data_IF_242548854775
#
_entry.id   IF_242548854775
#
_cell.length_a   1.000
_cell.length_b   1.000
_cell.length_c   1.000
_cell.angle_alpha   90.00
_cell.angle_beta   90.00
_cell.angle_gamma   90.00
#
_symmetry.space_group_name_H-M   'P 1'
#
loop_
_entity.id
_entity.type
_entity.pdbx_description
1 polymer ?
#
# COMPACT_ATOMS: atom_id res chain seq x y z
N UNK A 1 53.40 16.29 51.25
CA UNK A 1 51.74 16.45 51.46
C UNK A 1 51.31 17.30 50.19
N UNK A 2 52.06 18.82 49.85
CA UNK A 2 51.78 19.59 48.94
C UNK A 2 51.41 19.12 47.62
N UNK A 3 53.13 18.32 47.13
CA UNK A 3 52.34 17.37 45.81
C UNK A 3 51.35 16.34 45.29
N UNK A 4 50.96 15.70 46.65
CA UNK A 4 49.86 15.33 46.16
C UNK A 4 48.79 15.57 46.11
N UNK A 5 48.68 16.61 47.01
CA UNK A 5 47.25 17.69 46.62
C UNK A 5 47.12 18.20 45.34
N UNK A 6 48.36 18.93 44.70
CA UNK A 6 48.62 19.64 43.53
C UNK A 6 48.16 18.24 42.36
N UNK A 7 48.91 16.97 42.69
CA UNK A 7 48.37 16.19 41.78
C UNK A 7 47.09 15.39 41.79
N UNK A 8 46.17 15.56 42.83
CA UNK A 8 44.64 15.30 42.62
C UNK A 8 44.02 16.38 42.47
N UNK A 9 44.05 17.74 42.59
CA UNK A 9 43.34 18.79 41.57
C UNK A 9 43.47 18.59 40.48
N UNK A 10 45.19 18.42 39.88
CA UNK A 10 45.14 18.03 38.19
C UNK A 10 43.95 17.08 37.68
N UNK A 11 43.78 16.37 38.58
CA UNK A 11 42.97 15.05 38.68
C UNK A 11 41.82 15.11 38.38
N UNK A 12 41.30 16.06 38.90
CA UNK A 12 39.94 16.56 39.13
C UNK A 12 39.51 17.35 38.28
N UNK A 13 40.22 17.97 37.76
CA UNK A 13 40.07 19.51 36.65
C UNK A 13 40.31 18.61 35.60
N UNK A 14 41.00 17.49 34.84
CA UNK A 14 41.03 16.54 33.77
C UNK A 14 40.00 15.64 33.72
N UNK A 15 39.71 15.21 34.87
CA UNK A 15 38.25 14.46 34.40
C UNK A 15 37.12 15.06 34.49
N UNK A 16 37.09 16.38 35.29
CA UNK A 16 36.11 17.32 34.97
C UNK A 16 35.85 17.66 33.39
N UNK A 17 36.81 18.44 32.53
CA UNK A 17 36.82 18.49 31.07
C UNK A 17 36.75 17.08 30.67
N UNK A 18 37.34 15.57 30.26
CA UNK A 18 37.08 15.03 30.09
C UNK A 18 35.38 14.31 29.57
N UNK A 19 34.76 14.38 31.18
CA UNK A 19 33.39 14.43 31.24
C UNK A 19 32.17 15.71 30.41
N UNK A 20 33.22 17.00 30.53
CA UNK A 20 32.24 18.24 30.11
C UNK A 20 32.34 17.74 28.60
N UNK A 21 33.40 17.19 28.27
CA UNK A 21 33.44 16.92 26.75
C UNK A 21 32.67 15.84 25.75
N UNK A 22 32.43 14.62 26.63
CA UNK A 22 31.82 13.60 26.64
C UNK A 22 30.41 13.92 26.49
N UNK A 23 29.61 14.06 27.49
CA UNK A 23 28.27 14.29 28.44
C UNK A 23 27.67 16.00 28.21
N UNK A 24 28.26 16.71 28.09
CA UNK A 24 28.21 18.34 28.16
C UNK A 24 27.45 18.52 26.98
N UNK A 25 26.33 20.01 26.82
CA UNK A 25 25.35 19.92 25.64
C UNK A 25 26.12 20.44 24.93
N UNK A 26 27.32 19.95 24.40
CA UNK A 26 28.00 20.28 23.10
C UNK A 26 29.14 18.65 23.24
N UNK A 27 28.55 17.96 23.79
CA UNK A 27 29.27 16.67 23.77
C UNK A 27 29.33 15.64 22.69
N UNK A 28 30.42 15.14 22.50
CA UNK A 28 30.16 14.06 21.47
C UNK A 28 29.13 12.75 21.42
N UNK A 29 28.55 12.55 22.60
CA UNK A 29 27.30 11.73 22.59
C UNK A 29 26.03 12.46 21.98
N UNK A 30 25.79 13.58 22.49
CA UNK A 30 24.56 14.68 21.81
C UNK A 30 25.38 14.91 20.61
N UNK A 31 26.04 15.12 19.86
CA UNK A 31 26.30 15.65 18.58
C UNK A 31 26.10 13.94 17.62
N UNK A 32 26.43 13.01 18.61
CA UNK A 32 26.41 11.56 17.91
C UNK A 32 24.64 11.86 17.53
N UNK A 33 23.91 11.35 18.69
CA UNK A 33 22.40 11.94 18.84
C UNK A 33 21.35 12.42 17.52
N UNK A 34 22.09 13.68 17.84
CA UNK A 34 21.47 14.75 16.47
C UNK A 34 21.93 13.83 15.14
N UNK A 35 23.17 13.67 15.24
CA UNK A 35 23.29 13.30 13.96
C UNK A 35 22.71 12.21 13.37
N UNK A 36 22.30 11.03 14.44
CA UNK A 36 21.56 10.39 13.90
C UNK A 36 20.04 10.68 13.89
N UNK A 37 19.90 11.56 14.22
CA UNK A 37 18.40 12.10 14.02
C UNK A 37 18.06 13.12 12.37
N UNK A 38 19.15 13.58 12.18
CA UNK A 38 19.51 14.57 11.15
C UNK A 38 19.32 13.32 10.23
N UNK A 39 19.87 11.90 10.50
CA UNK A 39 20.17 10.54 9.26
C UNK A 39 18.76 10.14 8.93
N UNK A 40 18.38 9.82 9.84
CA UNK A 40 16.71 9.39 9.98
C UNK A 40 15.60 10.36 9.42
N UNK A 41 15.82 11.72 9.73
CA UNK A 41 14.96 12.54 8.92
C UNK A 41 15.25 12.62 7.21
N UNK A 42 16.81 12.71 7.04
CA UNK A 42 17.22 12.57 5.47
C UNK A 42 16.17 11.45 5.36
N UNK A 43 16.99 10.46 5.23
CA UNK A 43 16.68 9.11 4.98
C UNK A 43 14.92 8.69 4.97
N UNK A 44 13.83 9.45 5.74
CA UNK A 44 12.49 9.68 5.63
C UNK A 44 12.50 10.19 4.51
N UNK A 45 12.95 11.31 4.24
CA UNK A 45 12.90 12.25 2.91
C UNK A 45 12.97 11.86 1.59
N UNK A 46 14.72 10.96 1.65
CA UNK A 46 15.01 10.57 0.52
C UNK A 46 13.81 9.13 0.54
N UNK A 47 13.71 8.77 1.36
CA UNK A 47 12.25 8.01 0.67
C UNK A 47 11.15 8.22 0.44
N UNK A 48 10.28 9.13 0.61
CA UNK A 48 9.18 9.71 0.81
C UNK A 48 9.60 10.57 -1.34
N UNK A 49 10.98 11.15 -1.35
CA UNK A 49 10.77 11.70 -2.90
C UNK A 49 10.71 10.73 -3.27
N UNK A 50 11.61 9.40 -2.94
CA UNK A 50 11.85 7.96 -3.97
C UNK A 50 10.88 7.64 -4.09
N UNK A 51 9.41 7.45 -3.33
CA UNK A 51 8.15 7.22 -3.61
C UNK A 51 7.06 7.80 -4.83
N UNK A 52 7.56 9.50 -3.96
CA UNK A 52 7.21 9.99 -5.70
C UNK A 52 7.60 10.25 -6.61
N UNK A 53 8.78 9.82 -6.29
CA UNK A 53 10.07 10.10 -8.21
C UNK A 53 9.65 8.55 -8.90
N UNK A 54 9.44 7.88 -7.67
CA UNK A 54 8.81 6.03 -8.64
C UNK A 54 7.68 6.41 -8.83
N UNK A 55 6.47 7.07 -8.08
CA UNK A 55 5.60 7.33 -8.37
C UNK A 55 4.93 8.26 -9.91
N UNK A 56 6.23 9.23 -9.91
CA UNK A 56 6.36 10.08 -11.38
C UNK A 56 6.15 9.23 -12.37
N UNK A 57 7.39 8.27 -12.75
CA UNK A 57 8.00 7.64 -13.36
C UNK A 57 7.66 6.62 -13.73
N UNK A 58 6.51 5.89 -12.97
CA UNK A 58 5.63 4.99 -13.35
C UNK A 58 4.16 5.45 -13.77
N UNK A 59 4.14 6.85 -13.89
CA UNK A 59 3.05 7.63 -14.27
C UNK A 59 2.05 7.31 -13.11
N UNK A 60 2.02 6.61 -11.93
CA UNK A 60 1.31 5.85 -10.57
C UNK A 60 1.35 7.55 -9.63
N UNK A 61 -0.18 7.53 -9.46
CA UNK A 61 -0.68 8.50 -8.75
C UNK A 61 -1.50 7.29 -7.92
N UNK A 62 -0.83 6.49 -6.72
CA UNK A 62 -1.61 5.82 -6.10
C UNK A 62 -2.92 6.46 -5.49
N UNK A 63 -2.91 7.55 -5.63
CA UNK A 63 -3.56 8.40 -5.19
C UNK A 63 -5.45 8.44 -4.94
N UNK A 64 -6.12 8.90 -3.79
CA UNK A 64 -7.47 8.10 -4.02
C UNK A 64 -7.53 9.13 -4.81
N UNK A 65 -8.65 8.66 -5.92
CA UNK A 65 -9.98 9.22 -6.84
C UNK A 65 -11.09 9.81 -6.31
N UNK A 66 -10.86 11.19 -5.68
CA UNK A 66 -12.33 11.89 -5.10
C UNK A 66 -13.48 11.77 -6.04
N UNK A 67 -13.26 11.72 -7.41
CA UNK A 67 -14.40 11.51 -8.44
C UNK A 67 -14.95 10.14 -8.43
N UNK A 68 -14.15 9.30 -8.15
CA UNK A 68 -15.15 7.81 -8.09
C UNK A 68 -14.46 7.04 -7.08
N UNK A 69 -14.22 8.14 -5.56
CA UNK A 69 -14.19 7.44 -4.24
C UNK A 69 -13.64 6.05 -3.99
N UNK A 70 -12.38 5.78 -4.72
CA UNK A 70 -11.58 5.10 -4.55
C UNK A 70 -9.85 5.52 -5.10
N UNK A 71 -9.14 4.15 -4.58
CA UNK A 71 -8.04 4.31 -5.33
C UNK A 71 -7.44 4.08 -6.51
N UNK A 72 -7.01 4.91 -6.96
CA UNK A 72 -6.60 5.07 -8.86
C UNK A 72 -5.84 3.75 -8.96
N UNK A 73 -5.71 2.88 -10.35
CA UNK A 73 -5.07 1.78 -10.27
C UNK A 73 -3.72 2.30 -10.84
N UNK A 74 -2.70 1.55 -10.48
CA UNK A 74 -1.41 1.46 -10.37
C UNK A 74 -1.20 0.46 -11.34
N UNK A 75 -0.44 0.98 -12.79
CA UNK A 75 -0.04 0.34 -13.70
C UNK A 75 1.49 0.16 -13.81
N UNK A 76 1.69 -1.19 -13.98
CA UNK A 76 3.34 -1.61 -13.59
C UNK A 76 3.71 -1.34 -14.95
N UNK A 77 5.05 -1.49 -15.09
CA UNK A 77 5.44 -1.40 -16.42
C UNK A 77 5.37 -2.83 -17.08
N UNK A 78 4.27 -2.45 -18.78
CA UNK A 78 4.56 -3.49 -19.86
C UNK A 78 3.22 -3.48 -19.34
N UNK A 79 1.93 -3.29 -18.81
CA UNK A 79 0.95 -2.75 -18.79
C UNK A 79 -0.05 -2.27 -19.16
N UNK A 80 -0.97 -2.53 -20.44
CA UNK A 80 -1.79 -1.73 -20.51
C UNK A 80 -3.20 -1.88 -20.10
N UNK A 81 -3.74 -0.14 -19.83
CA UNK A 81 -5.36 -0.43 -19.88
C UNK A 81 -6.28 -1.15 -20.77
N UNK A 82 -7.13 -1.97 -20.68
CA UNK A 82 -8.31 -2.05 -21.42
C UNK A 82 -9.60 -2.28 -21.00
N UNK A 83 -10.37 -2.16 -21.96
CA UNK A 83 -11.81 -2.08 -21.54
C UNK A 83 -12.95 -3.43 -22.23
N UNK A 84 -13.97 -3.88 -21.20
CA UNK A 84 -14.34 -4.42 -22.44
C UNK A 84 -15.79 -4.01 -23.12
N UNK A 85 -15.71 -3.96 -24.18
CA UNK A 85 -17.25 -3.46 -24.89
C UNK A 85 -17.96 -5.03 -24.86
N UNK A 86 -19.32 -4.62 -24.18
CA UNK A 86 -20.13 -5.60 -24.25
C UNK A 86 -20.87 -5.92 -25.51
N UNK A 87 -20.82 -7.12 -25.55
CA UNK A 87 -21.27 -8.11 -26.20
C UNK A 87 -22.59 -7.27 -26.52
N UNK A 88 -23.35 -7.02 -28.14
CA UNK A 88 -24.57 -6.94 -28.61
C UNK A 88 -25.12 -8.07 -29.47
N UNK A 89 -26.24 -8.34 -29.67
CA UNK A 89 -27.02 -9.16 -30.42
C UNK A 89 -26.08 -9.46 -31.85
N UNK A 90 -25.38 -8.44 -32.30
CA UNK A 90 -24.67 -8.40 -33.42
C UNK A 90 -23.56 -8.48 -33.22
N UNK A 91 -22.94 -8.24 -32.45
CA UNK A 91 -21.43 -8.70 -32.03
C UNK A 91 -20.96 -8.61 -30.81
N UNK A 92 -20.13 -9.80 -30.85
CA UNK A 92 -18.98 -10.38 -30.11
C UNK A 92 -18.62 -9.54 -29.01
N UNK A 93 -18.16 -9.71 -28.08
CA UNK A 93 -17.48 -8.80 -27.19
C UNK A 93 -16.42 -8.15 -27.65
N UNK A 94 -15.63 -7.02 -26.98
CA UNK A 94 -14.11 -7.02 -27.51
C UNK A 94 -13.24 -6.76 -26.47
N UNK A 95 -12.00 -6.96 -26.70
CA UNK A 95 -11.08 -5.90 -25.53
C UNK A 95 -10.64 -4.86 -26.18
N UNK A 96 -10.81 -3.67 -25.59
CA UNK A 96 -10.13 -2.55 -26.46
C UNK A 96 -9.31 -1.80 -25.81
N UNK A 97 -8.11 -1.46 -25.88
CA UNK A 97 -7.23 -0.77 -25.45
C UNK A 97 -7.78 0.83 -24.94
N UNK A 98 -7.39 1.19 -24.30
CA UNK A 98 -8.02 2.43 -23.46
C UNK A 98 -6.31 3.22 -22.81
N UNK A 99 -6.79 4.50 -22.31
CA UNK A 99 -5.52 5.07 -21.52
C UNK A 99 -6.16 4.92 -20.00
N UNK A 100 -5.18 6.06 -19.59
CA UNK A 100 -5.57 6.35 -17.55
C UNK A 100 -6.20 7.07 -17.62
N UNK A 101 -6.09 7.77 -18.38
CA UNK A 101 -7.12 9.08 -18.19
C UNK A 101 -8.53 8.93 -18.79
N UNK A 102 -8.64 8.06 -19.43
CA UNK A 102 -10.15 7.58 -19.80
C UNK A 102 -11.47 7.64 -18.87
N UNK A 103 -12.13 8.51 -18.27
CA UNK A 103 -12.85 8.28 -17.45
C UNK A 103 -14.17 6.92 -17.54
N UNK A 104 -14.19 6.40 -18.93
CA UNK A 104 -14.82 5.36 -18.63
C UNK A 104 -13.70 3.84 -18.19
N UNK A 105 -12.67 4.29 -18.21
CA UNK A 105 -11.50 2.74 -18.18
C UNK A 105 -12.07 2.44 -16.60
N UNK A 106 -12.56 2.67 -15.54
CA UNK A 106 -13.17 2.09 -14.06
C UNK A 106 -14.06 3.15 -13.61
N UNK A 107 -15.30 2.72 -13.03
CA UNK A 107 -15.93 3.02 -12.41
C UNK A 107 -16.86 1.77 -11.02
N UNK A 108 -16.32 1.88 -9.91
CA UNK A 108 -16.83 0.48 -8.95
C UNK A 108 -18.54 0.68 -8.87
N UNK A 109 -18.68 1.94 -8.73
CA UNK A 109 -20.14 2.27 -8.60
C UNK A 109 -21.13 1.81 -9.50
N UNK A 110 -20.56 1.86 -11.05
CA UNK A 110 -21.15 1.10 -12.25
C UNK A 110 -20.40 -0.57 -12.12
N UNK A 111 -20.02 -0.83 -11.53
CA UNK A 111 -19.28 -2.08 -11.13
C UNK A 111 -18.65 -2.30 -12.43
N UNK A 112 -17.78 -1.15 -12.72
CA UNK A 112 -16.30 -1.11 -14.07
C UNK A 112 -15.42 -1.29 -13.10
N UNK A 113 -14.70 -2.45 -13.57
CA UNK A 113 -13.37 -2.69 -12.97
C UNK A 113 -12.42 -2.44 -13.73
N UNK A 114 -11.95 -1.40 -12.77
CA UNK A 114 -10.48 -1.29 -14.08
C UNK A 114 -9.45 -2.96 -14.54
N UNK A 115 -9.53 -2.89 -15.56
CA UNK A 115 -8.83 -4.43 -16.48
C UNK A 115 -7.06 -3.63 -17.21
N UNK A 116 -6.46 -4.41 -16.85
CA UNK A 116 -5.36 -4.52 -17.77
C UNK A 116 -3.96 -5.91 -18.66
N UNK A 117 -3.82 -5.59 -19.83
CA UNK A 117 -3.83 -6.42 -20.14
C UNK A 117 -1.71 -6.36 -20.02
N UNK A 118 -1.29 -7.19 -20.15
CA UNK A 118 0.60 -7.47 -20.19
C UNK A 118 0.81 -7.98 -21.77
N UNK A 119 1.87 -8.03 -21.39
CA UNK A 119 2.49 -8.27 -23.63
C UNK A 119 1.95 -9.63 -23.84
N UNK A 120 2.16 -10.20 -22.71
CA UNK A 120 2.09 -12.15 -23.16
C UNK A 120 0.67 -11.98 -22.62
N UNK A 121 -0.37 -10.98 -23.26
CA UNK A 121 -1.78 -11.32 -23.07
C UNK A 121 -2.72 -11.59 -22.08
N UNK A 122 -1.87 -11.63 -20.52
CA UNK A 122 -2.83 -12.03 -19.46
C UNK A 122 -3.41 -10.59 -18.74
N UNK A 123 -4.87 -11.01 -18.82
CA UNK A 123 -5.28 -10.25 -18.31
C UNK A 123 -5.40 -10.08 -16.88
N UNK A 124 -5.83 -8.90 -15.99
CA UNK A 124 -5.50 -8.40 -14.85
C UNK A 124 -6.73 -7.46 -14.39
N UNK A 125 -6.95 -7.69 -13.09
CA UNK A 125 -8.02 -6.66 -12.63
C UNK A 125 -7.45 -6.16 -11.52
N UNK A 126 -7.96 -5.00 -10.73
CA UNK A 126 -7.40 -3.96 -9.91
C UNK A 126 -8.59 -4.04 -8.57
N UNK A 127 -7.80 -4.65 -7.80
CA UNK A 127 -8.89 -4.59 -6.72
C UNK A 127 -8.51 -3.64 -5.62
N UNK A 128 -8.85 -2.37 -5.52
CA UNK A 128 -8.47 -0.76 -4.99
C UNK A 128 -8.58 -1.78 -3.05
N UNK A 129 -7.72 -0.93 -2.07
CA UNK A 129 -7.81 -1.23 -0.84
C UNK A 129 -9.00 -1.14 -0.34
N UNK A 130 -9.54 -1.83 0.30
CA UNK A 130 -11.08 -1.94 0.83
C UNK A 130 -11.13 -2.69 2.21
N UNK A 131 -12.10 -2.05 2.96
CA UNK A 131 -12.83 -3.09 3.89
C UNK A 131 -14.05 -3.39 4.27
N UNK A 132 -14.09 -4.50 4.79
CA UNK A 132 -15.44 -5.78 4.09
C UNK A 132 -16.40 -5.76 5.66
N UNK A 133 -17.48 -5.71 5.79
CA UNK A 133 -18.59 -6.55 7.37
C UNK A 133 -19.01 -7.96 5.96
N UNK A 134 -19.47 -8.63 7.15
CA UNK A 134 -20.55 -9.72 6.79
C UNK A 134 -21.53 -9.34 7.78
N UNK A 135 -22.72 -9.54 7.18
CA UNK A 135 -23.95 -9.62 8.04
C UNK A 135 -23.99 -11.27 7.74
N UNK A 136 -23.94 -11.48 9.19
CA UNK A 136 -24.53 -12.98 9.13
C UNK A 136 -25.80 -13.49 9.17
N UNK A 137 -26.82 -12.26 9.41
CA UNK A 137 -28.53 -12.83 9.23
C UNK A 137 -28.95 -12.48 7.86
N UNK A 138 -28.34 -11.94 7.09
CA UNK A 138 -28.43 -11.51 5.19
C UNK A 138 -27.71 -12.74 4.79
N UNK A 139 -27.07 -13.09 5.10
CA UNK A 139 -25.57 -13.71 4.23
C UNK A 139 -24.68 -12.65 2.81
N UNK A 140 -24.73 -11.63 3.45
CA UNK A 140 -24.32 -10.06 2.70
C UNK A 140 -23.18 -10.21 2.72
N UNK A 141 -22.14 -9.35 2.40
CA UNK A 141 -20.99 -8.72 2.70
C UNK A 141 -20.76 -7.33 1.58
N UNK A 142 -20.82 -6.68 2.38
CA UNK A 142 -20.53 -5.12 2.34
C UNK A 142 -19.52 -4.85 2.13
N UNK A 143 -18.81 -4.07 1.10
CA UNK A 143 -17.37 -3.38 1.22
C UNK A 143 -17.40 -1.70 0.74
N UNK A 144 -16.31 -1.09 1.56
CA UNK A 144 -16.20 0.06 1.21
C UNK A 144 -14.72 0.30 0.72
N UNK A 145 -14.53 1.34 0.07
CA UNK A 145 -12.91 1.74 -0.59
C UNK A 145 -12.49 2.58 0.65
N UNK A 146 -11.17 1.94 0.60
CA UNK A 146 -10.48 3.42 1.61
C UNK A 146 -9.20 3.78 0.95
N UNK A 147 -8.85 5.55 1.97
CA UNK A 147 -8.46 6.51 1.26
C UNK A 147 -7.16 6.01 1.20
N UNK A 148 -6.71 6.15 0.34
CA UNK A 148 -5.00 5.89 -0.09
C UNK A 148 -4.42 4.93 0.71
N UNK A 149 -3.68 4.85 1.77
CA UNK A 149 -3.13 3.74 2.91
C UNK A 149 -3.39 3.78 3.90
N UNK A 150 -4.17 4.84 4.28
CA UNK A 150 -4.96 4.54 5.37
C UNK A 150 -6.18 3.07 5.43
N UNK A 151 -6.51 3.35 6.66
CA UNK A 151 -8.01 2.54 7.34
C UNK A 151 -9.17 3.76 6.87
N UNK A 152 -9.27 4.85 6.59
CA UNK A 152 -9.81 5.68 6.34
C UNK A 152 -10.74 5.71 5.13
N UNK A 153 -12.32 5.82 5.15
CA UNK A 153 -13.23 5.80 4.04
C UNK A 153 -14.24 7.20 4.48
N UNK A 154 -15.08 7.21 3.33
CA UNK A 154 -16.45 7.79 3.29
C UNK A 154 -17.55 7.11 3.07
N UNK A 155 -18.78 7.39 4.35
CA UNK A 155 -20.06 6.56 4.31
C UNK A 155 -20.25 7.22 2.97
N UNK A 156 -22.10 6.48 3.19
CA UNK A 156 -22.72 7.22 2.14
C UNK A 156 -23.45 8.94 2.35
N UNK A 157 -23.02 9.00 3.65
CA UNK A 157 -23.47 10.61 3.64
C UNK A 157 -22.35 11.71 3.38
N UNK A 158 -21.32 10.98 3.37
CA UNK A 158 -20.08 11.55 3.16
C UNK A 158 -19.17 12.10 4.34
N UNK A 159 -19.43 11.44 5.07
CA UNK A 159 -18.57 11.33 6.54
C UNK A 159 -17.32 10.36 6.38
N UNK A 160 -16.40 11.00 7.06
CA UNK A 160 -15.16 10.48 7.08
C UNK A 160 -15.57 9.08 8.30
N UNK A 161 -15.24 8.28 8.06
CA UNK A 161 -15.20 6.90 8.88
C UNK A 161 -13.85 6.30 8.89
N UNK A 162 -13.66 5.43 10.07
CA UNK A 162 -12.27 4.41 10.09
C UNK A 162 -12.88 3.20 10.14
N UNK A 163 -11.86 2.09 9.35
CA UNK A 163 -12.28 1.01 9.37
C UNK A 163 -11.23 0.08 10.69
N UNK A 164 -11.64 -0.55 11.29
CA UNK A 164 -11.06 -1.89 12.25
C UNK A 164 -10.00 -2.21 11.65
N UNK A 165 -8.88 -2.82 12.54
CA UNK A 165 -7.90 -3.64 12.01
C UNK A 165 -8.16 -5.00 13.05
N UNK A 166 -7.78 -6.20 12.17
CA UNK A 166 -7.46 -7.24 13.28
C UNK A 166 -6.01 -7.49 13.74
N UNK A 167 -6.20 -7.03 15.23
CA UNK A 167 -4.63 -6.87 15.71
C UNK A 167 -4.86 -8.46 16.54
N UNK A 168 -4.85 -9.17 16.68
CA UNK A 168 -4.38 -10.45 16.92
C UNK A 168 -4.95 -11.76 16.32
N UNK A 169 -4.36 -12.42 17.07
CA UNK A 169 -4.70 -14.62 16.25
C UNK A 169 -6.12 -14.47 17.15
N UNK A 170 -6.86 -13.97 18.00
CA UNK A 170 -7.75 -14.50 18.68
C UNK A 170 -8.37 -13.54 18.20
N UNK A 171 -8.41 -12.99 18.34
CA UNK A 171 -9.49 -12.04 17.38
C UNK A 171 -10.40 -11.97 16.52
N UNK A 172 -11.41 -12.61 16.98
CA UNK A 172 -12.66 -12.89 15.68
C UNK A 172 -12.71 -11.45 14.89
N UNK A 173 -12.48 -11.43 13.56
CA UNK A 173 -13.06 -10.03 12.61
C UNK A 173 -14.58 -10.33 13.01
N UNK A 174 -15.08 -8.77 14.35
CA UNK A 174 -16.11 -8.15 14.35
C UNK A 174 -16.68 -7.45 13.31
N UNK A 175 -17.72 -8.59 12.17
CA UNK A 175 -18.23 -7.68 11.34
C UNK A 175 -19.66 -7.50 11.13
N UNK A 176 -20.10 -7.61 12.67
CA UNK A 176 -21.30 -6.81 12.69
C UNK A 176 -21.73 -5.41 12.80
N UNK A 177 -20.60 -5.23 13.68
CA UNK A 177 -20.90 -3.26 13.89
C UNK A 177 -19.71 -2.59 13.73
N UNK A 178 -19.12 -2.92 12.60
CA UNK A 178 -18.00 -2.16 11.35
C UNK A 178 -17.44 -2.67 10.42
N UNK A 179 -16.81 -1.81 9.46
CA UNK A 179 -15.64 -2.26 8.46
C UNK A 179 -14.37 -2.91 9.23
N UNK A 180 -13.94 -3.81 8.79
CA UNK A 180 -12.74 -4.26 8.80
C UNK A 180 -11.89 -4.38 7.91
N UNK A 181 -10.57 -3.60 7.56
CA UNK A 181 -9.74 -3.69 6.86
C UNK A 181 -8.92 -5.36 6.45
N UNK A 182 -9.42 -5.26 4.74
CA UNK A 182 -9.08 -6.44 4.20
C UNK A 182 -7.54 -6.82 4.36
N UNK A 183 -7.01 -7.81 4.84
CA UNK A 183 -5.21 -8.50 4.96
C UNK A 183 -4.49 -8.02 3.75
N UNK A 184 -5.10 -8.26 2.53
CA UNK A 184 -4.13 -8.59 1.57
C UNK A 184 -3.83 -7.12 1.10
N UNK A 185 -4.22 -6.08 1.95
CA UNK A 185 -3.45 -4.26 1.58
C UNK A 185 -2.64 -3.65 2.69
N UNK A 186 -2.33 -5.12 4.07
CA UNK A 186 -1.80 -4.54 4.83
C UNK A 186 -0.35 -5.13 4.90
N UNK A 187 0.86 -4.14 5.98
CA UNK A 187 2.08 -4.64 5.64
C UNK A 187 1.65 -5.99 7.36
N UNK A 188 2.85 -6.29 7.02
CA UNK A 188 3.44 -7.62 7.87
C UNK A 188 3.17 -7.69 9.58
N UNK A 189 3.59 -6.41 9.59
CA UNK A 189 3.45 -5.25 11.14
C UNK A 189 2.31 -5.81 11.80
N UNK A 190 1.07 -5.04 10.67
CA UNK A 190 -0.66 -5.11 10.98
C UNK A 190 -1.00 -6.38 11.59
N UNK A 191 -0.72 -7.40 11.19
CA UNK A 191 -0.85 -8.75 11.27
C UNK A 191 0.13 -9.68 11.05
N UNK A 192 0.34 -9.72 12.87
CA UNK A 192 1.20 -10.59 13.16
C UNK A 192 1.05 -12.05 12.90
N UNK A 193 -0.23 -12.79 12.50
CA UNK A 193 -0.31 -13.99 12.71
C UNK A 193 -0.64 -14.26 11.24
N UNK A 194 -0.93 -13.73 10.23
CA UNK A 194 -1.68 -14.37 9.15
C UNK A 194 -0.40 -14.24 7.79
N UNK A 195 0.45 -15.06 7.61
CA UNK A 195 1.36 -15.10 6.52
C UNK A 195 0.53 -14.32 5.17
N UNK A 196 1.65 -13.61 4.52
CA UNK A 196 1.72 -12.89 3.28
C UNK A 196 1.23 -11.27 3.64
N UNK A 197 1.68 -10.59 4.87
CA UNK A 197 1.80 -9.22 5.01
C UNK A 197 2.76 -8.91 3.63
N UNK A 198 2.86 -7.45 3.62
CA UNK A 198 3.83 -7.13 3.00
C UNK A 198 4.89 -6.40 3.36
N UNK A 199 5.55 -5.93 3.02
CA UNK A 199 6.53 -4.92 3.76
C UNK A 199 6.00 -3.39 3.88
N UNK A 200 4.94 -2.87 3.12
CA UNK A 200 4.42 -1.52 3.24
C UNK A 200 2.98 -1.56 2.94
N UNK A 201 2.18 -0.88 3.37
CA UNK A 201 0.94 -0.70 3.27
C UNK A 201 0.28 -0.46 1.65
N UNK A 202 -0.47 -1.24 1.14
CA UNK A 202 -0.89 -1.15 0.16
C UNK A 202 -2.06 -0.52 -0.41
N UNK A 203 -2.28 0.25 -1.40
CA UNK A 203 -3.38 1.31 -2.53
C UNK A 203 -4.53 0.06 -2.91
N UNK A 204 -4.03 -0.79 -3.41
CA UNK A 204 -4.88 -1.56 -4.32
C UNK A 204 -3.52 -2.98 -4.70
N UNK A 205 -4.24 -3.81 -5.48
CA UNK A 205 -3.43 -5.21 -5.85
C UNK A 205 -4.11 -5.33 -7.27
N UNK A 206 -2.97 -6.12 -7.89
CA UNK A 206 -3.63 -6.70 -9.47
C UNK A 206 -4.01 -7.80 -8.95
N UNK A 207 -4.98 -8.34 -9.53
CA UNK A 207 -5.36 -9.78 -9.42
C UNK A 207 -5.50 -10.34 -11.07
N UNK A 208 -5.11 -11.81 -10.89
CA UNK A 208 -5.21 -12.39 -12.35
C UNK A 208 -6.72 -12.61 -12.81
N UNK A 209 -7.33 -12.00 -13.71
CA UNK A 209 -8.85 -12.13 -14.06
C UNK A 209 -8.89 -13.49 -14.32
N UNK A 210 -8.39 -14.58 -14.90
CA UNK A 210 -8.93 -15.52 -14.97
C UNK A 210 -7.34 -16.56 -14.24
N UNK A 211 -7.97 -17.83 -14.09
CA UNK A 211 -7.06 -19.04 -13.59
C UNK A 211 -5.76 -19.16 -14.20
N UNK A 212 -4.72 -19.71 -13.60
CA UNK A 212 -3.46 -20.16 -14.64
C UNK A 212 -3.78 -21.50 -15.48
N UNK A 213 -3.67 -21.23 -16.60
CA UNK A 213 -3.71 -22.23 -17.64
C UNK A 213 -2.09 -23.21 -17.56
N UNK A 214 -2.41 -24.34 -17.92
CA UNK A 214 -1.10 -25.06 -18.23
C UNK A 214 -0.86 -24.46 -19.81
N UNK A 215 0.55 -23.97 -19.04
CA UNK A 215 1.13 -23.80 -21.16
C UNK A 215 1.12 -25.04 -21.54
N UNK A 216 1.00 -25.49 -22.73
CA UNK A 216 1.65 -26.05 -23.72
C UNK A 216 2.64 -25.00 -24.32
N UNK A 217 4.12 -25.69 -24.92
CA UNK A 217 4.93 -25.26 -25.24
C UNK A 217 5.19 -23.84 -26.07
N UNK A 218 5.60 -23.01 -25.14
CA UNK A 218 5.50 -21.58 -25.50
C UNK A 218 3.98 -20.96 -25.42
N UNK A 219 3.48 -21.00 -24.54
CA UNK A 219 1.89 -20.12 -24.28
C UNK A 219 1.98 -19.89 -22.31
N UNK A 220 1.69 -18.69 -22.30
CA UNK A 220 1.22 -18.10 -21.10
C UNK A 220 0.28 -18.59 -20.50
N UNK A 221 0.16 -19.16 -19.08
CA UNK A 221 -0.27 -19.99 -18.28
C UNK A 221 -1.29 -18.94 -18.01
N UNK A 222 -1.09 -17.79 -17.96
CA UNK A 222 -2.37 -16.54 -17.60
C UNK A 222 -3.06 -15.79 -18.84
N UNK A 223 -3.26 -16.13 -19.77
CA UNK A 223 -3.86 -15.83 -20.64
C UNK A 223 -5.20 -16.19 -20.77
N UNK A 224 -6.15 -15.81 -21.21
CA UNK A 224 -7.77 -16.28 -20.99
C UNK A 224 -7.58 -16.87 -21.94
N UNK A 225 -8.69 -18.00 -21.45
CA UNK A 225 -8.83 -19.34 -22.61
C UNK A 225 -9.43 -18.68 -23.46
N UNK A 226 -9.15 -18.84 -24.67
CA UNK A 226 -9.94 -18.54 -25.91
C UNK A 226 -11.23 -19.86 -25.79
N UNK A 227 -12.70 -19.04 -25.98
CA UNK A 227 -13.40 -19.61 -25.67
C UNK A 227 -13.34 -20.28 -27.12
N UNK A 228 -13.44 -21.32 -27.60
CA UNK A 228 -13.45 -21.61 -28.78
C UNK A 228 -14.82 -22.02 -28.93
N UNK A 229 -15.94 -20.88 -29.97
CA UNK A 229 -17.50 -21.32 -30.64
C UNK A 229 -17.77 -22.86 -31.05
#
# INVERSE_FOLDING_TARGET
MVALVVTIIVLLILAGVAISLSIGENGIFKRAEESVKVWDEASKNEQDEMDKAIGAIDGVDGNYDEKKKVNAPILKTGMTPVKFNEATASKKGEIVKTTREDNEWYSYENKKWANAQTQDGSMWVWIPRYAYRIDNSTKTTDVVFLIGTSDNYYDEQGNLQTAKRCNSKEEKVDTTTGYTVHPAFTNESSIEYRNGGWDRELTGIWVSKFEAAYATSGENPNKAPVKES
#
